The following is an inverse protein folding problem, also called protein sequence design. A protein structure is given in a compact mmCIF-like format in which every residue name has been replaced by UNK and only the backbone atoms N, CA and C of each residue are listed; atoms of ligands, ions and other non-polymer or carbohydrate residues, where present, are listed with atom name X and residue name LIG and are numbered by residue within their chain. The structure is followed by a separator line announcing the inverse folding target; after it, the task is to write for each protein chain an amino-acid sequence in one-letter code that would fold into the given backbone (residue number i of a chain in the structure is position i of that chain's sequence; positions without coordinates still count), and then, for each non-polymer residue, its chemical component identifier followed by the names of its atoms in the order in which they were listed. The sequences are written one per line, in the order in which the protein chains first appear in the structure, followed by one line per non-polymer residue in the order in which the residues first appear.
data_IF_114630984990
#
_entry.id   IF_114630984990
#
_cell.length_a   1.000
_cell.length_b   1.000
_cell.length_c   1.000
_cell.angle_alpha   90.00
_cell.angle_beta   90.00
_cell.angle_gamma   90.00
#
_symmetry.space_group_name_H-M   'P 1'
#
loop_
_entity.id
_entity.type
_entity.pdbx_description
1 polymer ?
#
# COMPACT_ATOMS: atom_id res chain seq x y z
N UNK A 1 -0.44 37.42 -11.46
CA UNK A 1 0.71 36.69 -10.42
C UNK A 1 0.17 35.56 -9.67
N UNK A 2 0.12 34.46 -10.15
CA UNK A 2 -0.05 32.92 -9.28
C UNK A 2 0.64 32.11 -10.26
N UNK A 3 0.90 31.10 -9.87
CA UNK A 3 2.53 31.14 -8.86
C UNK A 3 3.77 29.99 -9.87
N UNK A 4 4.26 30.31 -10.73
CA UNK A 4 5.03 29.59 -11.37
C UNK A 4 5.83 28.78 -10.21
N UNK A 5 5.80 28.16 -9.19
CA UNK A 5 6.53 27.31 -8.64
C UNK A 5 5.77 25.83 -8.65
N UNK A 6 4.51 26.31 -8.38
CA UNK A 6 4.03 24.77 -8.38
C UNK A 6 4.31 23.80 -9.61
N UNK A 7 4.49 24.53 -11.18
CA UNK A 7 5.01 23.95 -11.96
C UNK A 7 6.27 23.18 -12.11
N UNK A 8 6.82 24.12 -11.40
CA UNK A 8 8.62 23.54 -10.92
C UNK A 8 8.53 22.22 -9.89
N UNK A 9 7.93 22.73 -9.15
CA UNK A 9 7.77 21.46 -7.97
C UNK A 9 7.23 20.32 -8.82
N UNK A 10 6.60 19.89 -10.20
CA UNK A 10 5.85 19.08 -10.87
C UNK A 10 6.73 18.43 -11.52
N UNK A 11 8.14 19.63 -12.55
CA UNK A 11 8.45 19.36 -13.58
C UNK A 11 10.21 18.60 -12.79
N UNK A 12 10.31 18.55 -11.51
CA UNK A 12 11.73 17.88 -10.76
C UNK A 12 11.59 16.90 -11.15
N UNK A 13 10.44 15.83 -11.25
CA UNK A 13 10.55 14.33 -11.22
C UNK A 13 10.21 13.87 -12.60
N UNK A 14 10.45 14.45 -13.46
CA UNK A 14 10.50 14.06 -14.98
C UNK A 14 11.41 14.76 -15.47
N UNK A 15 12.96 14.60 -15.27
CA UNK A 15 14.08 14.50 -15.66
C UNK A 15 15.00 13.60 -14.68
N UNK A 16 14.36 12.03 -14.75
CA UNK A 16 15.40 11.24 -14.09
C UNK A 16 15.65 10.40 -15.09
N UNK A 17 16.89 10.04 -15.61
CA UNK A 17 17.87 9.03 -16.45
C UNK A 17 16.73 7.67 -16.63
N UNK A 18 16.04 6.97 -17.15
CA UNK A 18 15.07 6.36 -17.09
C UNK A 18 15.91 5.02 -16.93
N UNK A 19 17.47 4.50 -17.36
CA UNK A 19 18.02 3.88 -16.65
C UNK A 19 18.27 3.56 -14.87
N UNK A 20 18.34 4.71 -13.65
CA UNK A 20 18.31 4.64 -12.82
C UNK A 20 17.55 3.67 -11.81
N UNK A 21 18.19 2.01 -11.12
CA UNK A 21 17.68 1.58 -10.45
C UNK A 21 17.30 2.05 -9.31
N UNK A 22 16.07 1.98 -9.15
CA UNK A 22 15.18 2.40 -7.86
C UNK A 22 15.48 1.34 -7.18
N UNK A 23 15.64 0.92 -5.95
CA UNK A 23 16.01 -0.23 -5.01
C UNK A 23 14.36 -0.45 -4.58
N UNK A 24 13.78 -1.59 -4.51
CA UNK A 24 11.82 -1.27 -4.05
C UNK A 24 12.03 -0.99 -2.34
N UNK A 25 11.73 -0.16 -2.23
CA UNK A 25 11.34 -0.10 -0.67
C UNK A 25 10.39 -1.25 -0.12
N UNK A 26 11.40 -1.63 1.02
CA UNK A 26 11.29 -3.12 1.62
C UNK A 26 9.99 -2.53 2.63
N UNK A 27 8.87 -3.35 2.92
CA UNK A 27 8.09 -2.79 3.87
C UNK A 27 8.09 -3.83 5.62
N UNK A 28 7.66 -2.72 6.58
CA UNK A 28 7.73 -3.35 7.79
C UNK A 28 9.01 -4.42 8.16
N UNK A 29 10.13 -3.94 7.95
CA UNK A 29 11.62 -4.61 7.85
C UNK A 29 11.96 -5.24 9.68
N UNK A 30 11.00 -4.11 10.35
CA UNK A 30 11.43 -4.45 11.67
C UNK A 30 10.37 -6.17 11.93
N UNK A 31 9.59 -6.13 11.62
CA UNK A 31 8.67 -7.32 11.69
C UNK A 31 8.72 -8.82 11.36
N UNK A 32 8.59 -9.60 11.80
CA UNK A 32 8.97 -11.11 11.53
C UNK A 32 8.40 -11.74 10.48
N UNK A 33 8.75 -12.48 9.19
CA UNK A 33 7.60 -13.12 8.22
C UNK A 33 6.32 -13.78 8.64
N UNK A 34 6.33 -14.10 10.12
CA UNK A 34 4.72 -14.63 10.45
C UNK A 34 4.34 -13.50 11.28
N UNK A 35 4.66 -12.32 11.80
CA UNK A 35 3.87 -11.12 12.03
C UNK A 35 3.82 -10.54 10.93
N UNK A 36 4.33 -10.03 9.45
CA UNK A 36 4.08 -9.94 8.68
C UNK A 36 2.51 -11.43 7.76
N UNK A 37 2.46 -12.15 7.79
CA UNK A 37 1.68 -12.97 7.70
C UNK A 37 0.48 -12.73 8.51
N UNK A 38 0.58 -12.51 9.78
CA UNK A 38 -0.80 -12.00 10.64
C UNK A 38 -1.41 -10.87 10.11
N UNK A 39 -0.75 -9.97 9.89
CA UNK A 39 -0.71 -8.62 9.42
C UNK A 39 -1.47 -8.26 8.41
N UNK A 40 -1.14 -9.24 7.04
CA UNK A 40 -2.11 -9.64 6.16
C UNK A 40 -3.47 -10.22 6.08
N UNK A 41 -3.14 -11.33 7.06
CA UNK A 41 -4.60 -12.15 7.25
C UNK A 41 -5.79 -11.06 8.25
N UNK A 42 -5.33 -10.44 8.77
CA UNK A 42 -6.23 -9.29 9.58
C UNK A 42 -6.45 -7.91 8.98
N UNK A 43 -5.90 -7.48 8.05
CA UNK A 43 -6.27 -6.59 7.31
C UNK A 43 -7.54 -7.25 5.87
N UNK A 44 -7.12 -8.27 5.77
CA UNK A 44 -7.69 -8.81 5.08
C UNK A 44 -9.40 -8.92 5.36
N UNK A 45 -9.49 -9.52 6.59
CA UNK A 45 -10.73 -10.40 7.45
C UNK A 45 -11.39 -9.02 7.77
N UNK A 46 -10.53 -7.86 8.35
CA UNK A 46 -11.29 -6.85 8.50
C UNK A 46 -11.76 -5.54 6.93
N UNK A 47 -11.09 -6.20 6.48
CA UNK A 47 -11.80 -5.51 4.77
C UNK A 47 -13.11 -6.08 4.41
N UNK A 48 -13.18 -7.82 4.79
CA UNK A 48 -14.11 -8.88 4.40
C UNK A 48 -15.54 -7.89 5.04
N UNK A 49 -15.14 -7.93 6.64
CA UNK A 49 -16.26 -7.38 7.08
C UNK A 49 -16.72 -5.80 7.04
N UNK A 50 -16.03 -5.42 6.84
CA UNK A 50 -16.19 -3.42 5.75
C UNK A 50 -17.12 -4.29 4.61
N UNK A 51 -17.24 -5.38 4.22
CA UNK A 51 -18.17 -5.46 3.09
C UNK A 51 -19.27 -6.12 3.10
N UNK A 52 -19.00 -6.71 4.42
CA UNK A 52 -20.67 -7.06 4.89
C UNK A 52 -21.07 -5.93 5.92
N UNK A 53 -20.67 -5.40 6.70
CA UNK A 53 -20.82 -4.51 6.95
C UNK A 53 -21.89 -3.66 6.32
N UNK A 54 -21.21 -3.14 4.51
CA UNK A 54 -21.81 -2.20 3.97
C UNK A 54 -23.23 -2.75 3.12
N UNK A 55 -22.69 -3.68 3.01
CA UNK A 55 -23.76 -4.70 2.16
C UNK A 55 -25.09 -4.76 3.46
N UNK A 56 -24.95 -4.98 4.27
CA UNK A 56 -26.07 -5.40 5.20
C UNK A 56 -27.23 -3.89 5.56
N UNK A 57 -26.50 -2.93 5.66
CA UNK A 57 -26.73 -1.54 6.16
C UNK A 57 -27.20 -0.28 5.18
N UNK A 58 -27.30 -0.28 4.11
CA UNK A 58 -27.43 0.45 2.99
C UNK A 58 -26.37 1.85 2.92
N UNK A 59 -25.56 1.71 3.85
CA UNK A 59 -23.94 2.75 4.24
C UNK A 59 -23.57 3.05 3.28
N UNK A 60 -23.25 4.37 2.84
CA UNK A 60 -22.31 4.76 1.62
C UNK A 60 -21.03 4.25 1.94
N UNK A 61 -20.55 2.98 1.07
CA UNK A 61 -19.12 2.61 0.94
C UNK A 61 -18.22 3.80 1.03
N UNK A 62 -17.27 4.33 1.97
CA UNK A 62 -16.11 4.62 1.98
C UNK A 62 -15.06 3.49 1.44
N UNK A 63 -15.06 3.33 -0.16
CA UNK A 63 -14.29 2.61 -0.88
C UNK A 63 -12.80 2.73 -0.77
N UNK A 64 -12.44 4.09 0.02
CA UNK A 64 -10.99 4.52 0.51
C UNK A 64 -10.29 2.98 1.91
N UNK A 65 -11.08 2.96 2.66
CA UNK A 65 -11.23 2.19 4.10
C UNK A 65 -10.77 0.94 3.36
N UNK A 66 -11.09 0.12 3.05
CA UNK A 66 -11.07 -1.30 2.01
C UNK A 66 -9.64 -0.80 1.30
N UNK A 67 -9.85 -0.04 -0.31
CA UNK A 67 -8.56 -0.02 -0.52
C UNK A 67 -7.52 -0.10 0.36
N UNK A 68 -7.58 0.39 1.66
CA UNK A 68 -6.27 0.85 2.41
C UNK A 68 -6.20 -0.17 3.39
N UNK A 69 -7.13 -0.83 3.50
CA UNK A 69 -6.47 -2.68 3.87
C UNK A 69 -6.13 -3.75 3.12
N UNK A 70 -6.40 -3.31 1.49
CA UNK A 70 -6.40 -4.32 0.62
C UNK A 70 -4.73 -3.95 0.11
N UNK A 71 -4.36 -2.75 0.53
CA UNK A 71 -2.97 -1.71 0.46
C UNK A 71 -2.07 -2.65 1.29
N UNK A 72 -2.62 -2.27 2.54
CA UNK A 72 -1.70 -2.75 3.79
C UNK A 72 -1.46 -4.80 3.50
N UNK A 73 -2.54 -5.51 2.95
CA UNK A 73 -2.13 -6.99 2.69
C UNK A 73 -1.57 -7.29 2.24
N UNK A 74 -1.64 -6.24 0.51
CA UNK A 74 -0.91 -6.97 -0.68
C UNK A 74 0.90 -6.31 -0.29
N UNK A 75 0.92 -5.44 0.83
CA UNK A 75 2.33 -4.83 0.79
C UNK A 75 3.24 -6.01 1.51
N UNK A 76 2.40 -6.52 2.46
CA UNK A 76 2.74 -7.67 3.95
C UNK A 76 3.08 -8.60 2.96
N UNK A 77 1.84 -9.02 2.04
CA UNK A 77 2.22 -10.41 1.19
C UNK A 77 3.40 -10.28 0.58
N UNK A 78 3.70 -8.94 -0.35
CA UNK A 78 4.65 -8.71 -1.27
C UNK A 78 6.18 -9.15 -0.66
N UNK A 79 6.24 -8.62 0.89
CA UNK A 79 7.23 -8.20 1.48
C UNK A 79 7.64 -9.71 1.88
N UNK A 80 6.23 -10.83 2.23
CA UNK A 80 7.07 -12.19 2.81
C UNK A 80 7.62 -12.79 1.53
N UNK A 81 7.23 -12.34 0.15
CA UNK A 81 7.45 -13.27 -1.19
C UNK A 81 9.04 -12.60 -1.10
N UNK A 82 9.01 -11.29 -1.06
CA UNK A 82 10.67 -10.44 -1.23
C UNK A 82 11.71 -11.58 -0.27
N UNK A 83 11.19 -11.68 0.99
CA UNK A 83 12.04 -12.37 1.98
C UNK A 83 12.07 -13.46 1.81
N UNK A 84 11.17 -14.69 1.22
CA UNK A 84 11.58 -16.04 0.87
C UNK A 84 12.16 -16.15 -0.38
N UNK A 85 12.64 -15.23 -1.09
CA UNK A 85 13.35 -14.81 -2.51
C UNK A 85 14.91 -14.30 -2.05
N UNK A 86 14.59 -13.85 -1.37
CA UNK A 86 15.98 -13.30 -0.93
C UNK A 86 16.90 -12.95 -0.36
N UNK A 87 16.14 -13.41 1.28
CA UNK A 87 17.02 -14.08 2.53
C UNK A 87 17.09 -15.92 2.69
#
# INVERSE_FOLDING_TARGET
MVNLEKAQVMKKYITGDSNRFIPATRYETDKTVSALKGLAQRAILEADKLRVDYLDNDVPCTNVSIRRLQRIAAAAETEVILRNLFN
#
